data_IF_352266610499
#
_entry.id   IF_352266610499
#
_cell.length_a   1.000
_cell.length_b   1.000
_cell.length_c   1.000
_cell.angle_alpha   90.00
_cell.angle_beta   90.00
_cell.angle_gamma   90.00
#
_symmetry.space_group_name_H-M   'P 1'
#
loop_
_entity.id
_entity.type
_entity.pdbx_description
1 polymer ?
#
# COMPACT_ATOMS: atom_id res chain seq x y z
N UNK A 1 -16.40 4.25 17.43
CA UNK A 1 -17.01 4.69 16.10
C UNK A 1 -15.87 5.57 14.98
N UNK A 2 -14.96 4.73 14.34
CA UNK A 2 -13.44 6.07 13.93
C UNK A 2 -14.31 6.55 12.54
N UNK A 3 -14.19 7.44 12.52
CA UNK A 3 -14.80 8.13 11.13
C UNK A 3 -13.46 8.46 10.33
N UNK A 4 -13.33 7.34 9.72
CA UNK A 4 -12.40 7.85 8.20
C UNK A 4 -12.45 8.88 7.48
N UNK A 5 -11.98 9.08 6.92
CA UNK A 5 -11.92 10.68 5.73
C UNK A 5 -12.69 10.37 4.79
N UNK A 6 -13.33 10.85 4.13
CA UNK A 6 -14.09 10.23 2.93
C UNK A 6 -13.19 9.65 1.93
N UNK A 7 -13.99 8.61 1.31
CA UNK A 7 -12.96 7.56 0.77
C UNK A 7 -12.11 7.61 -0.60
N UNK A 8 -12.80 9.23 -1.07
CA UNK A 8 -12.21 9.63 -2.10
C UNK A 8 -10.81 10.22 -1.79
N UNK A 9 -10.98 11.24 -0.81
CA UNK A 9 -9.54 11.52 -0.52
C UNK A 9 -8.46 10.37 0.09
N UNK A 10 -8.99 9.49 1.12
CA UNK A 10 -7.72 8.83 0.77
C UNK A 10 -7.22 8.02 -0.20
N UNK A 11 -8.29 7.65 -1.33
CA UNK A 11 -8.20 6.97 -2.23
C UNK A 11 -7.21 7.98 -3.27
N UNK A 12 -7.50 9.56 -3.50
CA UNK A 12 -6.06 10.15 -4.30
C UNK A 12 -5.49 10.43 -3.52
N UNK A 13 -5.08 10.40 -2.07
CA UNK A 13 -4.06 10.25 -1.46
C UNK A 13 -3.07 9.00 -1.49
N UNK A 14 -3.25 7.98 -1.32
CA UNK A 14 -2.94 6.79 -1.63
C UNK A 14 -2.37 6.56 -3.35
N UNK A 15 -3.27 6.89 -4.25
CA UNK A 15 -2.84 7.30 -5.82
C UNK A 15 -1.90 7.93 -6.24
N UNK A 16 -1.36 9.31 -5.60
CA UNK A 16 -1.17 10.39 -5.45
C UNK A 16 0.71 9.54 -4.73
N UNK A 17 0.78 9.11 -4.21
CA UNK A 17 2.05 8.47 -3.48
C UNK A 17 2.22 7.89 -4.10
N UNK A 18 1.40 6.82 -4.42
CA UNK A 18 2.07 5.57 -5.15
C UNK A 18 2.91 6.11 -7.06
N UNK A 19 1.82 6.59 -7.55
CA UNK A 19 2.61 7.50 -8.67
C UNK A 19 3.87 8.60 -8.68
N UNK A 20 3.98 9.07 -7.36
CA UNK A 20 4.90 9.63 -7.28
C UNK A 20 6.43 8.92 -6.73
N UNK A 21 5.99 7.46 -5.88
CA UNK A 21 6.83 6.82 -6.00
C UNK A 21 7.35 5.61 -6.45
N UNK A 22 6.52 5.19 -7.46
CA UNK A 22 6.83 4.65 -8.87
C UNK A 22 7.86 4.91 -9.38
N UNK A 23 7.54 6.28 -9.96
CA UNK A 23 7.93 6.87 -10.92
C UNK A 23 9.69 7.10 -10.59
N UNK A 24 10.29 6.44 -11.73
CA UNK A 24 11.52 6.14 -11.47
C UNK A 24 12.56 7.70 -11.40
N UNK A 25 12.15 8.82 -11.83
CA UNK A 25 12.40 10.14 -11.79
C UNK A 25 12.46 10.52 -10.34
N UNK A 26 11.73 10.21 -9.70
CA UNK A 26 11.63 10.36 -8.05
C UNK A 26 12.18 9.66 -6.77
N UNK A 27 12.36 7.98 -7.36
CA UNK A 27 13.19 7.19 -6.40
C UNK A 27 14.09 8.18 -6.23
N UNK A 28 15.29 8.48 -7.50
CA UNK A 28 16.20 8.73 -7.58
C UNK A 28 16.73 10.08 -6.63
N UNK A 29 15.50 10.86 -6.41
CA UNK A 29 16.08 12.20 -6.02
C UNK A 29 15.33 12.39 -4.26
N UNK A 30 14.15 11.23 -3.63
CA UNK A 30 13.64 11.73 -2.48
C UNK A 30 14.05 10.50 -1.85
N UNK A 31 14.91 8.92 -2.24
CA UNK A 31 15.22 7.98 -1.82
C UNK A 31 14.69 6.73 -0.99
N UNK A 32 13.15 7.10 -0.76
CA UNK A 32 12.18 6.26 -0.31
C UNK A 32 11.67 5.16 -1.41
N UNK A 33 11.43 3.70 -0.96
CA UNK A 33 11.31 2.71 -2.45
C UNK A 33 10.05 3.37 -2.27
N UNK A 34 9.27 1.69 -3.28
CA UNK A 34 8.47 2.43 -3.98
C UNK A 34 7.31 1.57 -2.78
N UNK A 35 5.52 3.06 -2.68
CA UNK A 35 5.04 2.71 -1.80
C UNK A 35 4.27 1.66 -2.43
N UNK A 36 3.86 1.45 -3.70
CA UNK A 36 2.88 0.93 -4.21
C UNK A 36 2.40 -0.96 -3.58
N UNK A 37 3.29 -1.29 -3.05
CA UNK A 37 2.43 -2.48 -2.06
C UNK A 37 1.91 -2.13 -0.96
N UNK A 38 2.41 -0.89 -0.40
CA UNK A 38 1.75 -0.70 0.86
C UNK A 38 0.19 0.56 0.68
N UNK A 39 0.29 1.11 -1.36
CA UNK A 39 -1.06 2.01 -1.51
C UNK A 39 -2.17 0.67 -1.53
N UNK A 40 -2.08 -0.40 -2.29
CA UNK A 40 -2.43 -1.46 -2.63
C UNK A 40 -3.64 -2.20 -1.02
N UNK A 41 -1.95 -2.48 -0.41
CA UNK A 41 -2.86 -3.28 0.99
C UNK A 41 -3.68 -2.10 1.76
N UNK A 42 -3.56 -0.74 1.98
CA UNK A 42 -4.45 0.18 2.59
C UNK A 42 -5.25 0.67 1.78
N UNK A 43 -5.39 0.53 0.36
CA UNK A 43 -6.24 0.15 -0.76
C UNK A 43 -7.70 -0.47 0.27
N UNK A 44 -6.92 -1.42 0.10
CA UNK A 44 -8.30 -2.78 0.59
C UNK A 44 -8.31 -2.90 1.78
N UNK A 45 -7.49 -2.01 3.33
CA UNK A 45 -8.20 -1.95 4.41
C UNK A 45 -8.95 -0.90 4.52
N UNK A 46 -8.93 0.07 3.83
CA UNK A 46 -9.94 1.24 3.97
C UNK A 46 -10.54 1.39 3.03
N UNK A 47 -10.63 1.43 1.73
CA UNK A 47 -11.68 1.93 0.91
C UNK A 47 -12.42 0.35 0.25
N UNK A 48 -11.72 -1.07 0.69
CA UNK A 48 -12.69 -1.99 0.34
C UNK A 48 -12.92 -2.93 -0.82
N UNK A 49 -13.80 -1.70 -1.64
CA UNK A 49 -14.41 -1.61 -3.01
C UNK A 49 -13.71 -1.94 -3.97
N UNK A 50 -14.37 -2.74 -5.21
CA UNK A 50 -13.10 -3.30 -6.16
C UNK A 50 -13.16 -2.78 -7.32
N UNK A 51 -14.08 -1.48 -7.31
CA UNK A 51 -13.92 -0.36 -8.00
C UNK A 51 -12.77 0.32 -8.28
N UNK A 52 -12.12 0.52 -6.63
CA UNK A 52 -10.92 1.35 -6.32
C UNK A 52 -9.73 0.95 -6.92
N UNK A 53 -9.58 -1.11 -6.65
CA UNK A 53 -8.90 -1.81 -7.25
C UNK A 53 -8.13 -1.53 -8.76
N UNK A 54 -9.68 -1.29 -9.46
CA UNK A 54 -9.30 -1.52 -10.95
C UNK A 54 -8.92 0.08 -10.99
N UNK A 55 -8.74 1.27 -10.38
CA UNK A 55 -8.40 2.25 -10.51
C UNK A 55 -7.00 2.38 -10.35
N UNK A 56 -6.23 1.48 -9.19
CA UNK A 56 -5.11 1.70 -8.62
C UNK A 56 -4.45 0.95 -9.48
N UNK A 57 -4.55 -0.66 -10.38
CA UNK A 57 -4.12 -1.11 -11.38
C UNK A 57 -4.03 -0.11 -12.37
N UNK A 58 -5.20 0.11 -13.13
CA UNK A 58 -4.97 1.51 -13.69
C UNK A 58 -3.79 2.56 -13.61
N UNK A 59 -3.85 3.04 -13.03
CA UNK A 59 -2.48 3.70 -12.81
C UNK A 59 -1.38 3.38 -12.81
N UNK A 60 -1.42 2.44 -12.07
CA UNK A 60 0.40 1.30 -11.77
C UNK A 60 0.86 1.35 -13.22
N UNK A 61 -0.68 0.95 -14.22
CA UNK A 61 -0.12 0.56 -15.89
C UNK A 61 0.55 1.60 -15.81
N UNK A 62 -0.68 3.28 -16.06
CA UNK A 62 -0.14 4.03 -16.63
C UNK A 62 1.41 4.98 -16.85
N UNK A 63 1.26 4.82 -15.34
CA UNK A 63 2.67 5.10 -14.27
C UNK A 63 3.79 4.55 -15.62
N UNK A 64 3.59 3.39 -15.60
CA UNK A 64 4.77 2.33 -16.24
C UNK A 64 4.89 2.97 -17.40
N UNK A 65 4.12 2.77 -18.10
CA UNK A 65 3.54 3.51 -19.75
C UNK A 65 4.18 4.68 -19.92
N UNK A 66 4.27 5.81 -19.34
CA UNK A 66 4.62 6.61 -18.95
C UNK A 66 6.05 6.66 -18.80
N UNK A 67 6.87 6.25 -18.23
CA UNK A 67 7.76 6.05 -17.46
C UNK A 67 8.78 5.40 -18.79
N UNK A 68 8.28 4.55 -19.70
CA UNK A 68 8.57 3.72 -20.89
C UNK A 68 8.92 4.94 -21.88
N UNK A 69 7.86 5.87 -21.96
CA UNK A 69 7.77 6.73 -22.73
C UNK A 69 8.47 7.80 -22.77
N UNK A 70 8.78 8.41 -21.74
CA UNK A 70 10.10 8.91 -21.10
C UNK A 70 11.40 8.34 -20.99
N UNK A 71 11.42 7.13 -21.63
CA UNK A 71 12.75 6.61 -21.94
C UNK A 71 13.11 5.58 -20.62
N UNK A 72 12.25 5.43 -19.78
CA UNK A 72 13.00 3.68 -19.19
C UNK A 72 12.81 3.03 -19.81
N UNK A 73 13.50 1.74 -19.83
CA UNK A 73 14.20 0.70 -20.39
C UNK A 73 12.81 -0.06 -20.34
N UNK A 74 12.07 -0.64 -21.41
CA UNK A 74 10.59 -0.88 -21.45
C UNK A 74 11.47 -3.31 -20.92
N UNK A 75 12.67 -3.41 -20.43
CA UNK A 75 12.96 -4.39 -20.07
C UNK A 75 12.33 -5.48 -18.66
N UNK A 76 10.91 -4.97 -18.00
CA UNK A 76 9.98 -5.03 -17.10
C UNK A 76 8.75 -5.62 -18.09
N UNK A 77 8.56 -5.13 -19.26
CA UNK A 77 7.22 -5.34 -20.17
C UNK A 77 7.28 -6.66 -20.53
N UNK A 78 6.66 -7.57 -20.63
CA UNK A 78 6.49 -8.97 -20.86
C UNK A 78 5.11 -9.50 -20.70
N UNK A 79 4.29 -10.62 -21.30
CA UNK A 79 3.26 -10.93 -21.35
C UNK A 79 2.98 -11.27 -20.07
N UNK A 80 4.14 -11.53 -19.25
CA UNK A 80 3.68 -11.71 -17.56
C UNK A 80 3.54 -10.80 -16.80
N UNK A 81 3.64 -9.73 -17.60
CA UNK A 81 3.12 -8.05 -16.45
C UNK A 81 1.42 -8.03 -16.55
N UNK A 82 0.75 -8.88 -17.04
CA UNK A 82 -0.59 -9.16 -17.08
C UNK A 82 -0.84 -9.72 -15.16
N UNK A 83 0.20 -10.28 -14.76
CA UNK A 83 0.13 -11.36 -13.69
C UNK A 83 0.61 -10.32 -12.52
N UNK A 84 0.61 -9.81 -12.57
CA UNK A 84 0.98 -8.13 -11.31
C UNK A 84 -0.69 -7.53 -11.29
N UNK A 85 -1.18 -7.80 -11.82
CA UNK A 85 -2.95 -7.78 -11.58
C UNK A 85 -3.33 -8.71 -10.15
N UNK A 86 -3.61 -10.12 -10.47
CA UNK A 86 -3.57 -11.01 -9.72
C UNK A 86 -2.75 -10.59 -8.33
N UNK A 87 -1.37 -10.10 -8.57
CA UNK A 87 -0.48 -9.98 -7.68
C UNK A 87 -1.16 -9.24 -6.79
N UNK A 88 -1.26 -7.61 -7.53
CA UNK A 88 -1.78 -6.76 -6.32
C UNK A 88 -3.48 -6.74 -5.92
N UNK A 89 -3.88 -7.97 -6.57
CA UNK A 89 -4.97 -8.19 -6.01
C UNK A 89 -4.78 -8.81 -4.34
N UNK A 90 -4.17 -9.88 -4.32
CA UNK A 90 -3.90 -10.48 -3.55
C UNK A 90 -3.26 -9.26 -1.84
N UNK A 91 -2.61 -8.32 -2.30
CA UNK A 91 -2.49 -7.09 -1.58
C UNK A 91 -3.81 -6.51 -1.02
N UNK A 92 -4.32 -6.03 -2.10
CA UNK A 92 -5.39 -5.52 -1.43
C UNK A 92 -6.66 -6.23 -0.85
N UNK A 93 -6.73 -7.95 -1.30
CA UNK A 93 -7.76 -8.63 -0.61
C UNK A 93 -6.94 -9.14 1.00
N UNK A 94 -5.33 -9.14 1.39
CA UNK A 94 -4.87 -9.28 2.25
C UNK A 94 -5.41 -7.81 3.29
N UNK A 95 -5.08 -6.57 2.92
CA UNK A 95 -5.74 -5.11 3.58
C UNK A 95 -7.25 -5.43 4.12
N UNK A 96 -7.80 -5.71 2.85
CA UNK A 96 -9.41 -6.05 3.04
C UNK A 96 -10.05 -6.98 4.00
N UNK A 97 -8.81 -7.79 4.57
CA UNK A 97 -9.06 -8.93 5.62
C UNK A 97 -8.46 -8.91 6.84
N UNK A 98 -7.86 -7.16 6.80
CA UNK A 98 -7.51 -7.09 7.90
C UNK A 98 -8.03 -5.72 8.79
N UNK A 99 -8.99 -6.40 10.10
CA UNK A 99 -10.12 -5.79 10.55
C UNK A 99 -9.10 -5.32 12.17
N UNK A 100 -9.41 -4.52 12.81
CA UNK A 100 -8.92 -4.09 14.17
C UNK A 100 -7.49 -3.49 13.95
N UNK A 101 -7.19 -2.98 13.25
CA UNK A 101 -5.67 -3.19 12.94
C UNK A 101 -5.02 -2.02 13.66
N UNK A 102 -5.99 -0.64 14.09
CA UNK A 102 -5.83 0.57 14.82
C UNK A 102 -6.76 0.24 16.02
N UNK A 103 -7.17 -1.02 16.54
CA UNK A 103 -8.34 -0.65 18.10
C UNK A 103 -7.48 -1.63 18.84
N UNK A 104 -6.74 -2.70 18.54
CA UNK A 104 -5.76 -3.48 19.49
C UNK A 104 -4.75 -4.23 19.17
N UNK A 105 -3.83 -4.35 20.37
CA UNK A 105 -2.22 -5.00 19.60
C UNK A 105 -2.29 -6.10 18.60
N UNK A 106 -3.32 -7.40 19.28
CA UNK A 106 -3.67 -8.35 18.47
C UNK A 106 -4.40 -7.89 16.96
N UNK A 107 -5.06 -6.89 16.46
CA UNK A 107 -5.78 -6.60 15.34
C UNK A 107 -4.42 -6.29 14.34
N UNK A 108 -3.52 -5.24 15.20
CA UNK A 108 -2.36 -4.67 14.11
C UNK A 108 -1.12 -5.89 14.28
N UNK A 109 -1.14 -6.58 14.77
CA UNK A 109 -0.35 -8.03 14.50
C UNK A 109 -0.82 -8.89 13.96
N UNK A 110 -1.64 -9.00 13.75
CA UNK A 110 -2.78 -9.99 12.45
C UNK A 110 -2.77 -8.75 11.07
N UNK A 111 -2.95 -8.38 11.06
CA UNK A 111 -2.75 -7.04 9.59
C UNK A 111 -1.28 -7.05 9.59
N UNK A 112 -0.34 -6.99 10.45
CA UNK A 112 1.02 -7.07 9.96
C UNK A 112 1.68 -8.19 9.30
N UNK A 113 0.59 -9.70 10.21
CA UNK A 113 0.91 -11.05 9.26
C UNK A 113 0.09 -10.98 7.94
N UNK A 114 -1.40 -10.28 7.94
CA UNK A 114 -1.63 -10.24 6.52
C UNK A 114 -1.02 -9.41 5.45
N UNK A 115 -0.23 -8.12 5.69
CA UNK A 115 0.83 -7.61 4.77
C UNK A 115 2.02 -8.51 4.43
N UNK A 116 2.85 -9.34 5.61
CA UNK A 116 3.68 -10.13 5.04
C UNK A 116 3.48 -11.11 3.58
N UNK A 117 2.07 -11.66 3.90
CA UNK A 117 1.60 -13.06 3.54
C UNK A 117 1.22 -12.23 1.87
N UNK A 118 0.76 -11.17 1.93
CA UNK A 118 0.39 -10.26 0.74
C UNK A 118 0.95 -10.00 0.06
N UNK A 119 2.67 -9.67 0.53
CA UNK A 119 3.68 -9.38 0.20
C UNK A 119 4.73 -10.20 -1.00
N UNK A 120 4.29 -11.90 0.07
CA UNK A 120 5.15 -12.72 -0.32
C UNK A 120 4.67 -13.37 -1.60
N UNK A 121 3.30 -13.52 -1.63
CA UNK A 121 2.12 -13.96 -2.94
C UNK A 121 2.27 -12.99 -3.87
N UNK A 122 2.44 -11.36 -3.39
CA UNK A 122 2.65 -10.63 -5.03
C UNK A 122 3.91 -11.02 -5.07
N UNK A 123 4.85 -11.32 -4.55
CA UNK A 123 6.25 -11.47 -5.04
C UNK A 123 6.34 -12.56 -5.43
N UNK A 124 6.15 -13.69 -5.59
CA UNK A 124 5.84 -15.74 -6.24
C UNK A 124 4.88 -14.78 -7.37
N UNK A 125 3.91 -14.32 -7.66
CA UNK A 125 2.95 -14.46 -9.35
C UNK A 125 4.07 -13.24 -9.52
N UNK A 126 4.34 -12.31 -9.13
CA UNK A 126 5.32 -11.50 -9.79
C UNK A 126 6.07 -12.24 -10.58
N UNK A 127 7.19 -12.65 -9.92
CA UNK A 127 8.39 -13.30 -10.54
C UNK A 127 7.97 -14.41 -10.69
N UNK A 128 6.91 -15.39 -11.12
CA UNK A 128 6.65 -16.31 -11.83
C UNK A 128 6.11 -15.88 -13.15
N UNK A 129 5.66 -14.50 -12.95
CA UNK A 129 5.11 -14.20 -14.37
C UNK A 129 6.53 -13.93 -15.15
N UNK A 130 7.20 -13.15 -14.42
CA UNK A 130 8.50 -12.92 -15.17
C UNK A 130 9.39 -13.88 -15.80
N UNK A 131 9.99 -14.91 -15.26
CA UNK A 131 10.24 -16.19 -15.48
C UNK A 131 9.51 -16.74 -16.67
N UNK A 132 8.33 -17.09 -16.57
CA UNK A 132 7.77 -17.86 -17.49
C UNK A 132 7.46 -16.80 -18.82
N UNK A 133 7.99 -16.05 -18.91
CA UNK A 133 7.51 -14.71 -20.42
C UNK A 133 8.57 -13.92 -20.92
N UNK A 134 9.64 -13.74 -20.12
CA UNK A 134 10.81 -12.68 -20.15
C UNK A 134 11.80 -13.58 -20.77
N UNK A 135 12.51 -13.61 -22.21
CA UNK A 135 13.45 -13.90 -22.55
C UNK A 135 15.04 -13.29 -22.00
N UNK A 136 14.82 -12.35 -21.11
CA UNK A 136 16.12 -11.91 -20.30
C UNK A 136 16.61 -12.98 -19.33
N UNK A 137 15.75 -13.85 -18.82
CA UNK A 137 15.50 -15.17 -18.00
C UNK A 137 15.55 -16.38 -18.54
N UNK A 138 15.55 -16.24 -19.36
CA UNK A 138 15.58 -17.75 -20.37
C UNK A 138 16.07 -18.75 -20.50
N UNK A 139 17.55 -18.39 -20.23
CA UNK A 139 18.61 -19.38 -19.74
C UNK A 139 18.88 -19.88 -18.64
N UNK A 140 18.11 -18.97 -17.53
CA UNK A 140 18.07 -19.75 -16.10
C UNK A 140 17.27 -20.54 -15.90
N UNK A 141 17.83 -21.71 -15.31
CA UNK A 141 16.83 -22.30 -14.13
C UNK A 141 16.22 -21.67 -13.45
N UNK A 142 14.40 -22.74 -12.86
CA UNK A 142 13.93 -21.76 -12.37
C UNK A 142 14.45 -21.48 -10.97
N UNK A 143 15.57 -22.68 -10.38
CA UNK A 143 16.13 -22.61 -9.15
C UNK A 143 17.27 -21.06 -8.94
N UNK A 144 17.68 -21.48 -9.83
CA UNK A 144 18.87 -19.96 -10.09
C UNK A 144 18.16 -18.74 -9.93
N UNK A 145 17.56 -18.38 -10.73
CA UNK A 145 16.41 -17.55 -10.79
C UNK A 145 15.19 -17.23 -9.73
N UNK A 146 14.82 -18.58 -8.70
CA UNK A 146 14.15 -17.97 -7.46
C UNK A 146 14.97 -17.72 -6.39
N UNK A 147 16.55 -18.53 -6.20
CA UNK A 147 17.31 -17.98 -5.56
C UNK A 147 18.34 -16.69 -5.47
N UNK A 148 18.17 -15.91 -7.01
CA UNK A 148 18.71 -14.86 -7.19
C UNK A 148 17.17 -13.66 -6.62
N UNK A 149 16.03 -14.41 -7.08
CA UNK A 149 15.29 -13.03 -6.76
C UNK A 149 15.36 -12.96 -5.16
N UNK A 150 15.12 -14.01 -4.68
CA UNK A 150 14.82 -14.15 -3.13
C UNK A 150 15.58 -13.02 -2.13
N UNK A 151 16.74 -12.62 -3.07
CA UNK A 151 17.34 -11.36 -2.03
C UNK A 151 16.50 -10.08 -2.21
N UNK A 152 16.20 -10.06 -3.04
CA UNK A 152 14.84 -8.51 -3.02
C UNK A 152 13.77 -8.82 -2.16
N UNK A 153 13.40 -10.01 -1.60
CA UNK A 153 12.23 -9.81 -0.72
C UNK A 153 12.61 -9.37 0.18
N UNK A 154 13.25 -8.97 1.68
CA UNK A 154 13.70 -7.82 2.28
C UNK A 154 13.50 -7.04 1.35
N UNK A 155 13.52 -6.11 1.34
CA UNK A 155 13.14 -4.89 0.47
C UNK A 155 11.78 -4.86 0.23
N UNK A 156 11.52 -5.50 -0.50
CA UNK A 156 9.31 -5.64 -0.69
C UNK A 156 9.19 -5.17 0.11
N UNK A 157 9.43 -5.75 1.64
CA UNK A 157 8.67 -6.27 3.01
C UNK A 157 8.89 -4.98 3.58
N UNK A 158 10.15 -4.29 3.94
CA UNK A 158 10.75 -3.50 4.55
C UNK A 158 9.74 -2.10 3.93
N UNK A 159 9.55 -1.72 2.41
CA UNK A 159 9.22 -1.09 2.14
C UNK A 159 7.36 -0.84 1.91
N UNK A 160 7.10 -1.89 2.41
CA UNK A 160 5.69 -2.38 2.26
C UNK A 160 5.45 -2.16 4.44
N UNK A 161 6.15 -2.36 4.84
CA UNK A 161 6.11 -2.03 5.98
C UNK A 161 5.98 -0.88 6.73
N UNK A 162 7.22 -0.25 5.99
CA UNK A 162 7.46 1.57 6.09
C UNK A 162 6.33 2.33 5.54
N UNK A 163 6.01 2.25 4.75
CA UNK A 163 5.05 3.10 3.78
C UNK A 163 3.14 2.55 5.09
N UNK A 164 3.09 1.09 5.34
CA UNK A 164 1.74 1.16 5.67
C UNK A 164 1.72 1.39 6.78
N UNK A 165 2.82 1.23 7.94
CA UNK A 165 2.83 1.89 8.83
C UNK A 165 2.66 3.31 8.90
N UNK A 166 3.45 4.10 8.21
CA UNK A 166 3.16 5.88 8.06
C UNK A 166 2.05 5.87 7.99
N UNK A 167 1.08 5.42 6.70
CA UNK A 167 -0.46 5.34 6.48
C UNK A 167 -1.42 4.90 7.44
N UNK A 168 -0.95 4.78 8.45
CA UNK A 168 -1.77 3.74 9.66
C UNK A 168 -1.92 5.17 10.65
N UNK A 169 -0.53 5.26 10.77
CA UNK A 169 -0.10 6.14 11.83
C UNK A 169 -0.63 7.65 11.25
N UNK A 170 -0.60 8.38 10.08
CA UNK A 170 -1.16 9.34 9.52
C UNK A 170 -3.03 9.04 9.82
N UNK A 171 -3.55 8.30 9.10
CA UNK A 171 -5.10 7.80 9.61
C UNK A 171 -5.80 7.99 10.85
N UNK A 172 -4.28 7.53 11.70
CA UNK A 172 -5.12 7.94 13.44
C UNK A 172 -4.28 8.84 14.01
N UNK A 173 -3.98 9.68 13.37
CA UNK A 173 -3.18 11.31 13.85
C UNK A 173 -4.55 11.89 13.31
N UNK A 174 -5.22 11.83 12.10
CA UNK A 174 -6.70 12.77 11.69
C UNK A 174 -7.98 12.41 12.32
N UNK A 175 -7.46 11.51 13.21
CA UNK A 175 -8.60 10.99 13.82
C UNK A 175 -9.25 12.06 15.31
N UNK A 176 -10.40 12.74 15.14
CA UNK A 176 -11.01 14.12 15.60
C UNK A 176 -10.77 13.52 17.13
N UNK A 177 -10.52 12.33 17.57
CA UNK A 177 -11.06 11.86 18.96
C UNK A 177 -10.16 11.43 19.42
N UNK A 178 -8.97 11.87 18.84
CA UNK A 178 -7.68 12.29 19.46
C UNK A 178 -7.79 12.65 20.78
N UNK A 179 -7.40 12.24 21.94
CA UNK A 179 -7.13 13.15 23.46
C UNK A 179 -5.91 14.29 23.06
N UNK A 180 -5.97 15.30 22.30
CA UNK A 180 -5.12 16.59 22.15
C UNK A 180 -4.73 16.85 23.76
N UNK A 181 -3.24 17.07 23.99
CA UNK A 181 -2.38 17.02 25.20
C UNK A 181 -2.58 18.80 25.95
N UNK A 182 -3.84 19.62 25.11
CA UNK A 182 -4.01 20.55 25.88
C UNK A 182 -5.52 20.68 25.46
N UNK A 183 -6.68 19.99 25.38
CA UNK A 183 -7.93 20.20 25.05
C UNK A 183 -8.74 20.01 26.51
N UNK A 184 -8.57 20.54 27.58
CA UNK A 184 -10.23 20.25 28.90
C UNK A 184 -10.96 20.27 28.09
N UNK A 185 -11.80 19.27 28.66
CA UNK A 185 -13.51 19.21 28.42
C UNK A 185 -13.76 20.03 29.25
N UNK A 186 -14.10 21.61 29.06
CA UNK A 186 -14.82 22.62 30.49
C UNK A 186 -16.17 22.00 30.27
N UNK A 187 -16.63 21.50 31.26
CA UNK A 187 -18.29 21.04 31.64
C UNK A 187 -19.51 21.94 31.31
N UNK A 188 -20.52 21.84 30.36
CA UNK A 188 -21.54 22.31 30.06
C UNK A 188 -21.22 23.30 31.64
N UNK A 189 -21.49 23.86 31.99
CA UNK A 189 -21.69 24.68 33.01
C UNK A 189 -23.35 24.72 33.43
N UNK A 190 -23.63 23.86 34.76
CA UNK A 190 -24.76 24.42 35.58
C UNK A 190 -25.64 25.73 35.87
N UNK A 191 -26.46 26.55 35.13
CA UNK A 191 -26.48 27.77 34.88
C UNK A 191 -27.57 27.50 36.73
N UNK A 192 -27.06 28.39 37.62
CA UNK A 192 -27.83 28.18 39.21
C UNK A 192 -28.10 29.72 39.15
N UNK A 193 -29.96 30.01 39.15
CA UNK A 193 -30.28 31.31 39.48
C UNK A 193 -30.23 31.39 41.10
N UNK A 194 -29.99 32.29 41.80
CA UNK A 194 -30.36 32.42 42.93
C UNK A 194 -30.53 33.73 43.22
N UNK A 195 -32.00 34.07 42.69
CA UNK A 195 -32.85 35.26 42.86
C UNK A 195 -33.14 35.76 44.44
N UNK A 196 -33.05 36.93 44.99
CA UNK A 196 -33.68 37.00 46.44
C UNK A 196 -32.70 37.31 47.79
#
# INVERSE_FOLDING_TARGET
MIRIAPSGLIAIALLAVMAATRSHHFTSLLGPGDATLAAFFLGGLFLRRAGWLALFLATAGLVDFLAVQAGTSAWCITPGYALLAPAYGALWLAGRRSTGALQSTAGLLRSAGLLASGVVVFFVISNVGFYAFSEAVADLSAIDFALRVATYLPGYLAQAFLYSSAGLALGAWTDPRRPHPGRRLTAPGKVAWASA
#
